data_IF_844832035591
#
_entry.id   IF_844832035591
#
_cell.length_a   1.000
_cell.length_b   1.000
_cell.length_c   1.000
_cell.angle_alpha   90.00
_cell.angle_beta   90.00
_cell.angle_gamma   90.00
#
_symmetry.space_group_name_H-M   'P 1'
#
loop_
_entity.id
_entity.type
_entity.pdbx_description
1 polymer ?
#
# COMPACT_ATOMS: atom_id res chain seq x y z
N UNK A 1 9.94 8.31 2.21
CA UNK A 1 9.08 8.81 3.03
C UNK A 1 9.43 9.79 3.77
N UNK A 2 8.58 10.62 4.75
CA UNK A 2 8.45 11.35 5.50
C UNK A 2 9.01 13.01 5.28
N UNK A 3 10.06 12.80 4.03
CA UNK A 3 10.09 14.69 4.08
C UNK A 3 9.38 15.32 3.78
N UNK A 4 9.41 16.48 4.17
CA UNK A 4 8.08 17.88 3.91
C UNK A 4 7.06 17.92 4.56
N UNK A 5 6.83 16.63 5.38
CA UNK A 5 5.45 16.01 6.38
C UNK A 5 6.07 16.99 7.47
N UNK A 6 4.92 17.39 7.98
CA UNK A 6 4.91 18.15 9.21
C UNK A 6 3.49 17.81 10.16
N UNK A 7 3.90 17.74 11.38
CA UNK A 7 2.81 17.43 12.22
C UNK A 7 1.87 18.59 13.18
N UNK A 8 0.32 19.00 13.18
CA UNK A 8 0.21 19.94 13.30
C UNK A 8 -1.16 19.93 14.01
N UNK A 9 -0.90 20.12 15.11
CA UNK A 9 -1.80 19.68 16.42
C UNK A 9 -2.72 20.41 17.03
N UNK A 10 -3.09 21.78 16.60
CA UNK A 10 -3.73 22.52 16.48
C UNK A 10 -3.49 24.00 15.30
N UNK A 11 -4.85 24.77 15.37
CA UNK A 11 -4.30 26.13 14.58
C UNK A 11 -3.95 26.76 14.85
N UNK A 12 -3.61 27.13 15.69
CA UNK A 12 -2.53 28.54 16.46
C UNK A 12 -0.88 27.74 15.49
N UNK A 13 -0.63 26.72 15.23
CA UNK A 13 0.63 26.17 15.11
C UNK A 13 1.27 25.77 13.60
N UNK A 14 -0.76 25.76 12.53
CA UNK A 14 -0.90 25.26 11.59
C UNK A 14 -0.21 26.45 10.17
N UNK A 15 -0.08 27.54 10.72
CA UNK A 15 0.76 28.66 9.28
C UNK A 15 1.58 28.15 9.38
N UNK A 16 2.64 28.04 10.08
CA UNK A 16 4.22 27.95 10.62
C UNK A 16 4.64 26.66 10.18
N UNK A 17 4.02 25.32 10.69
CA UNK A 17 4.00 24.44 10.12
C UNK A 17 3.96 23.97 8.51
N UNK A 18 2.77 24.39 8.06
CA UNK A 18 2.65 24.82 6.41
C UNK A 18 4.04 25.64 5.87
N UNK A 19 4.44 26.63 6.18
CA UNK A 19 5.33 27.58 5.66
C UNK A 19 6.70 26.62 5.93
N UNK A 20 6.80 25.78 6.77
CA UNK A 20 7.74 25.07 7.13
C UNK A 20 7.95 23.78 5.90
N UNK A 21 6.61 23.30 5.48
CA UNK A 21 6.29 22.44 4.79
C UNK A 21 7.01 22.55 3.20
N UNK A 22 6.25 23.90 2.54
CA UNK A 22 6.77 24.65 1.55
C UNK A 22 7.80 24.79 1.19
N UNK A 23 8.45 25.27 2.08
CA UNK A 23 10.20 25.69 1.91
C UNK A 23 10.91 24.56 1.60
N UNK A 24 10.72 23.87 2.50
CA UNK A 24 11.80 22.27 2.47
C UNK A 24 11.28 21.19 1.23
N UNK A 25 9.56 21.55 1.09
CA UNK A 25 9.43 21.13 -0.54
C UNK A 25 9.70 21.76 -1.71
N UNK A 26 10.19 23.21 -1.79
CA UNK A 26 10.60 23.78 -2.63
C UNK A 26 11.81 23.39 -2.56
N UNK A 27 12.80 23.53 -1.64
CA UNK A 27 14.24 23.35 -1.63
C UNK A 27 14.62 21.76 -1.94
N UNK A 28 13.58 20.94 -2.06
CA UNK A 28 13.78 19.33 -2.50
C UNK A 28 13.02 18.62 -3.24
N UNK A 29 11.88 19.00 -4.02
CA UNK A 29 11.73 18.96 -5.44
C UNK A 29 11.16 20.00 -6.33
N UNK A 30 11.64 21.50 -5.73
CA UNK A 30 11.57 22.43 -6.57
C UNK A 30 9.96 22.85 -7.08
N UNK A 31 8.80 22.27 -5.95
CA UNK A 31 7.44 22.77 -5.96
C UNK A 31 7.02 22.73 -4.65
N UNK A 32 6.62 23.26 -4.02
CA UNK A 32 5.99 24.44 -2.94
C UNK A 32 4.45 23.86 -2.74
N UNK A 33 3.81 22.82 -3.52
CA UNK A 33 2.26 22.31 -3.67
C UNK A 33 2.34 21.83 -2.03
N UNK A 34 1.65 21.59 -1.13
CA UNK A 34 1.55 20.86 -0.29
C UNK A 34 -0.47 20.53 -0.16
N UNK A 35 -0.36 19.49 0.54
CA UNK A 35 -2.28 18.96 1.07
C UNK A 35 -1.91 18.32 2.49
N UNK A 36 -3.47 18.60 2.94
CA UNK A 36 -3.22 18.27 4.40
C UNK A 36 -3.80 16.85 4.51
N UNK A 37 -3.29 16.10 5.54
CA UNK A 37 -3.66 14.45 5.48
C UNK A 37 -3.95 14.45 6.62
N UNK A 38 -5.09 13.74 6.70
CA UNK A 38 -5.74 13.25 8.23
C UNK A 38 -4.44 12.43 8.83
N UNK A 39 -3.81 12.53 10.06
CA UNK A 39 -2.96 11.81 10.78
C UNK A 39 -3.80 11.10 12.03
N UNK A 40 -2.60 9.94 11.51
CA UNK A 40 -3.44 8.56 12.28
C UNK A 40 -2.40 8.16 13.22
N UNK A 41 -3.68 8.42 14.53
CA UNK A 41 -2.65 7.83 15.77
C UNK A 41 -2.33 6.59 15.63
N UNK A 42 -1.06 6.11 16.09
CA UNK A 42 -0.36 4.55 16.04
C UNK A 42 -1.35 3.65 15.72
N UNK A 43 -0.99 3.61 14.14
CA UNK A 43 -1.71 2.87 13.25
C UNK A 43 -1.10 1.80 12.94
N UNK A 44 -2.02 0.68 12.80
CA UNK A 44 -1.09 -0.62 12.15
C UNK A 44 -1.02 -0.47 10.84
N UNK A 45 0.15 -0.87 10.10
CA UNK A 45 0.82 -0.68 8.58
C UNK A 45 0.10 -1.91 8.24
N UNK A 46 -1.02 -2.13 7.04
CA UNK A 46 -1.67 -3.05 6.31
C UNK A 46 -1.03 -2.96 5.04
N UNK A 47 -0.82 -3.55 4.13
CA UNK A 47 -0.20 -3.64 2.95
C UNK A 47 -1.16 -4.48 1.61
N UNK A 48 -2.02 -4.60 0.94
CA UNK A 48 -2.32 -5.45 -0.06
C UNK A 48 -1.80 -6.06 -0.89
N UNK A 49 -1.14 -7.21 -1.58
CA UNK A 49 -0.09 -7.22 -2.49
C UNK A 49 -1.33 -7.49 -4.09
N UNK A 50 -1.24 -6.63 -4.80
CA UNK A 50 -1.83 -6.77 -6.25
C UNK A 50 -1.04 -7.62 -7.22
N UNK A 51 -1.88 -7.53 -8.38
CA UNK A 51 -1.50 -7.96 -9.73
C UNK A 51 -2.06 -7.90 -10.39
N UNK A 52 -2.24 -6.84 -12.05
CA UNK A 52 -2.75 -7.06 -13.23
C UNK A 52 -1.83 -7.35 -14.41
N UNK A 53 -2.70 -7.65 -14.91
CA UNK A 53 -2.27 -8.02 -16.62
C UNK A 53 -2.15 -6.93 -17.77
N UNK A 54 -2.15 -6.82 -18.78
CA UNK A 54 -2.38 -6.27 -20.31
C UNK A 54 -3.52 -6.33 -20.36
N UNK A 55 -4.43 -7.37 -19.98
CA UNK A 55 -5.98 -7.96 -20.57
C UNK A 55 -6.87 -7.41 -19.74
N UNK A 56 -6.96 -6.67 -18.63
CA UNK A 56 -7.80 -6.10 -18.03
C UNK A 56 -8.14 -6.89 -16.66
N UNK A 57 -7.52 -8.12 -16.58
CA UNK A 57 -7.40 -8.69 -15.09
C UNK A 57 -6.38 -8.58 -14.15
N UNK A 58 -6.92 -8.41 -12.74
CA UNK A 58 -6.42 -8.41 -11.63
C UNK A 58 -7.11 -8.61 -10.36
N UNK A 59 -5.79 -9.27 -9.56
CA UNK A 59 -6.48 -10.00 -8.16
C UNK A 59 -5.72 -9.26 -7.00
N UNK A 60 -5.83 -9.42 -6.16
CA UNK A 60 -5.11 -9.41 -4.97
C UNK A 60 -4.82 -10.04 -4.28
N UNK A 61 -3.94 -10.37 -3.83
CA UNK A 61 -2.83 -11.84 -3.27
C UNK A 61 -2.72 -11.45 -1.49
N UNK A 62 -3.91 -11.30 -0.86
CA UNK A 62 -4.27 -10.57 0.56
C UNK A 62 -3.08 -10.05 1.37
N UNK A 63 -3.25 -9.56 2.28
CA UNK A 63 -2.56 -8.61 3.29
C UNK A 63 -1.04 -9.17 3.65
N UNK A 64 -0.26 -8.22 3.73
CA UNK A 64 0.71 -8.60 5.06
C UNK A 64 0.68 -7.03 5.83
N UNK A 65 0.85 -7.27 7.23
CA UNK A 65 1.22 -6.62 8.13
C UNK A 65 2.38 -6.31 9.01
N UNK A 66 2.82 -4.83 8.63
CA UNK A 66 4.42 -4.81 8.58
C UNK A 66 4.14 -3.61 9.90
N UNK A 67 3.74 -3.69 10.72
CA UNK A 67 3.58 -2.51 11.91
C UNK A 67 4.43 -2.30 12.68
N UNK A 68 5.39 -3.51 12.60
CA UNK A 68 7.24 -3.34 13.24
C UNK A 68 7.74 -2.90 12.46
N UNK A 69 7.94 -1.31 12.52
CA UNK A 69 9.09 -0.87 11.80
C UNK A 69 9.90 -0.08 13.03
N UNK A 70 11.28 0.01 12.24
CA UNK A 70 11.98 1.38 13.17
C UNK A 70 12.17 2.26 12.21
N UNK A 71 12.10 3.89 12.26
CA UNK A 71 12.44 5.00 11.52
C UNK A 71 11.56 4.75 10.51
N UNK A 72 10.52 4.20 9.68
CA UNK A 72 9.70 3.78 8.69
C UNK A 72 10.25 2.89 7.92
N UNK A 73 11.01 1.94 8.52
CA UNK A 73 11.44 1.02 7.75
C UNK A 73 10.70 -0.28 8.28
N UNK A 74 10.60 -1.41 7.43
CA UNK A 74 9.68 -2.49 8.05
C UNK A 74 10.83 -3.25 8.52
N UNK A 75 10.82 -3.86 9.75
CA UNK A 75 11.53 -5.22 10.24
C UNK A 75 10.92 -6.29 10.33
N UNK A 76 9.38 -6.05 10.41
CA UNK A 76 8.85 -7.70 10.25
C UNK A 76 7.52 -7.63 9.89
N UNK A 77 7.49 -8.63 8.65
CA UNK A 77 6.30 -8.86 7.94
C UNK A 77 6.08 -10.22 8.58
N UNK A 78 3.98 -10.21 8.31
CA UNK A 78 3.44 -11.18 8.72
C UNK A 78 2.02 -11.39 8.15
N UNK A 79 1.71 -12.53 7.52
CA UNK A 79 0.89 -12.61 6.72
C UNK A 79 0.05 -14.22 7.20
N UNK A 80 -1.49 -14.29 6.90
CA UNK A 80 -2.13 -13.14 6.99
C UNK A 80 -1.77 -12.30 8.66
N UNK A 81 -2.54 -11.10 8.38
CA UNK A 81 -2.43 -10.39 9.79
C UNK A 81 -3.62 -10.93 10.53
N UNK A 82 -3.30 -10.80 12.26
CA UNK A 82 -3.53 -11.60 13.06
C UNK A 82 -5.11 -10.53 13.66
N UNK A 83 -5.24 -9.17 13.15
CA UNK A 83 -6.18 -8.53 13.61
C UNK A 83 -7.31 -8.60 12.46
N UNK A 84 -7.04 -8.76 10.94
CA UNK A 84 -7.83 -8.29 10.07
C UNK A 84 -8.99 -9.85 10.17
N UNK A 85 -10.18 -9.60 10.49
CA UNK A 85 -11.36 -10.24 9.72
C UNK A 85 -11.66 -10.33 8.09
N UNK A 86 -11.84 -11.88 7.94
CA UNK A 86 -11.89 -12.39 6.81
C UNK A 86 -13.09 -10.51 5.84
N UNK A 87 -14.03 -10.28 6.27
CA UNK A 87 -15.02 -9.16 5.61
C UNK A 87 -13.62 -8.20 5.50
N UNK A 88 -12.94 -7.37 6.78
CA UNK A 88 -12.23 -6.35 6.47
C UNK A 88 -10.90 -6.31 5.31
N UNK A 89 -10.75 -7.71 5.17
CA UNK A 89 -9.94 -8.65 4.12
C UNK A 89 -10.01 -8.07 2.44
N UNK A 90 -11.19 -8.74 2.97
CA UNK A 90 -12.37 -8.43 1.13
C UNK A 90 -12.63 -6.63 1.05
N UNK A 91 -13.19 -6.00 2.02
CA UNK A 91 -12.92 -4.64 1.80
C UNK A 91 -11.58 -4.34 1.63
N UNK A 92 -10.52 -4.35 1.80
CA UNK A 92 -9.31 -3.58 1.40
C UNK A 92 -8.93 -4.36 0.36
N UNK A 93 -9.01 -5.64 -0.36
CA UNK A 93 -8.50 -6.12 -1.13
C UNK A 93 -9.31 -5.34 -2.68
N UNK A 94 -10.81 -5.11 -2.34
CA UNK A 94 -11.77 -4.80 -2.88
C UNK A 94 -11.14 -3.36 -3.76
N UNK A 95 -10.99 -2.35 -2.47
CA UNK A 95 -10.23 -0.99 -1.90
C UNK A 95 -9.12 -0.79 -3.42
N UNK A 96 -8.46 -1.87 -2.54
CA UNK A 96 -7.07 -2.19 -3.13
C UNK A 96 -7.09 -2.47 -5.11
N UNK A 97 -8.06 -3.40 -5.45
CA UNK A 97 -7.99 -3.49 -6.76
C UNK A 97 -9.07 -1.94 -7.34
N UNK A 98 -9.66 -0.99 -7.00
CA UNK A 98 -10.35 -0.59 -7.25
C UNK A 98 -9.11 0.60 -7.58
N UNK A 99 -8.46 1.11 -6.82
CA UNK A 99 -7.05 1.58 -7.32
C UNK A 99 -6.08 1.51 -8.34
N UNK A 100 -6.10 0.05 -8.72
CA UNK A 100 -5.77 -0.44 -9.79
C UNK A 100 -6.15 0.19 -11.06
N UNK A 101 -7.63 -0.34 -10.92
CA UNK A 101 -8.59 -0.25 -11.97
C UNK A 101 -8.55 1.50 -12.59
N UNK A 102 -8.61 2.29 -11.66
CA UNK A 102 -8.88 3.56 -11.54
C UNK A 102 -7.58 4.40 -12.48
N UNK A 103 -6.21 3.53 -12.57
CA UNK A 103 -4.82 4.02 -12.77
C UNK A 103 -4.31 3.31 -14.28
N UNK A 104 -5.32 2.09 -14.47
CA UNK A 104 -5.14 1.05 -15.44
C UNK A 104 -3.76 0.49 -15.47
N UNK A 105 -3.15 -0.05 -14.11
CA UNK A 105 -2.49 -0.75 -13.54
C UNK A 105 -1.93 -1.93 -13.93
N UNK A 106 -0.69 -2.44 -14.38
CA UNK A 106 -0.27 -3.25 -14.47
C UNK A 106 0.81 -3.77 -14.32
N UNK A 107 1.10 -5.00 -13.69
CA UNK A 107 2.53 -5.61 -12.83
C UNK A 107 2.27 -5.75 -11.67
N UNK A 108 3.17 -6.39 -10.98
CA UNK A 108 2.99 -6.51 -9.50
C UNK A 108 2.98 -5.06 -8.91
N UNK A 109 2.30 -4.87 -7.84
CA UNK A 109 1.96 -3.69 -7.07
C UNK A 109 1.83 -3.89 -5.46
N UNK A 110 1.44 -2.99 -4.64
CA UNK A 110 1.15 -3.36 -3.06
C UNK A 110 0.39 -1.51 -3.11
N UNK A 111 -0.86 -1.56 -2.40
CA UNK A 111 -1.38 -0.50 -1.83
C UNK A 111 -1.34 -1.01 -0.27
N UNK A 112 -0.90 0.29 0.29
CA UNK A 112 -0.39 0.45 1.55
C UNK A 112 -1.71 1.41 2.36
N UNK A 113 -1.90 1.00 3.23
CA UNK A 113 -3.27 1.62 4.09
C UNK A 113 -2.65 1.96 5.89
N UNK A 114 -3.03 2.63 6.43
CA UNK A 114 -3.16 2.96 7.60
C UNK A 114 -4.69 2.02 8.50
N UNK A 115 -4.66 1.21 9.52
CA UNK A 115 -5.46 0.69 10.08
C UNK A 115 -5.40 1.64 11.69
N UNK A 116 -6.36 2.24 12.09
CA UNK A 116 -6.42 2.74 13.58
C UNK A 116 -7.17 1.84 14.69
N UNK A 117 -7.17 2.12 15.64
CA UNK A 117 -7.74 1.40 16.59
C UNK A 117 -9.05 1.29 16.43
N UNK A 118 -9.86 1.64 15.63
CA UNK A 118 -11.38 1.32 15.50
C UNK A 118 -11.67 0.43 14.52
N UNK A 119 -10.33 0.05 13.63
CA UNK A 119 -10.15 -0.35 12.81
C UNK A 119 -10.84 -0.13 11.43
N UNK A 120 -10.94 1.35 11.33
CA UNK A 120 -11.04 1.88 10.19
C UNK A 120 -9.77 1.73 9.72
N UNK A 121 -9.83 2.07 8.40
CA UNK A 121 -8.15 2.06 6.93
C UNK A 121 -8.48 2.65 6.61
N UNK A 122 -7.64 3.62 6.21
CA UNK A 122 -7.33 4.84 5.37
C UNK A 122 -5.52 4.39 4.52
N UNK A 123 -6.11 4.92 2.98
CA UNK A 123 -5.59 4.35 1.90
C UNK A 123 -4.12 5.26 2.12
N UNK A 124 -2.81 4.53 2.19
CA UNK A 124 -1.75 5.67 2.33
C UNK A 124 -0.60 5.95 0.78
N UNK A 125 -0.36 5.03 0.50
CA UNK A 125 0.00 5.02 -0.77
C UNK A 125 0.02 3.63 -1.59
N UNK A 126 0.58 4.22 -3.18
CA UNK A 126 0.57 2.47 -3.57
C UNK A 126 2.06 2.61 -4.30
N UNK A 127 2.78 1.46 -3.88
CA UNK A 127 4.02 0.98 -4.66
C UNK A 127 4.30 0.69 -5.62
N UNK A 128 4.24 0.68 -7.06
CA UNK A 128 4.01 0.27 -8.65
C UNK A 128 5.42 -0.20 -8.64
N UNK A 129 5.76 -1.40 -7.54
CA UNK A 129 6.79 -2.14 -7.80
C UNK A 129 6.70 -3.16 -6.92
N UNK A 130 7.64 -4.55 -7.26
CA UNK A 130 7.59 -5.77 -6.37
C UNK A 130 8.09 -5.38 -5.35
N UNK A 131 8.16 -5.56 -3.98
CA UNK A 131 8.70 -5.17 -3.13
C UNK A 131 9.68 -6.13 -2.17
N UNK A 132 10.70 -6.01 -1.40
CA UNK A 132 11.03 -6.95 -0.41
C UNK A 132 10.55 -7.76 0.63
N UNK A 133 9.35 -7.47 0.87
CA UNK A 133 8.55 -8.39 1.45
C UNK A 133 7.58 -9.17 0.75
N UNK A 134 7.29 -9.35 -0.41
CA UNK A 134 6.75 -10.07 -1.61
C UNK A 134 6.98 -11.87 -0.89
N UNK A 135 7.67 -12.07 -0.08
CA UNK A 135 8.15 -13.86 -0.30
C UNK A 135 7.29 -14.27 0.45
N UNK A 136 6.90 -13.68 1.42
CA UNK A 136 5.72 -13.30 2.56
C UNK A 136 4.15 -14.23 2.52
N UNK A 137 3.69 -13.16 1.29
CA UNK A 137 2.94 -13.25 -0.05
C UNK A 137 2.95 -14.79 -0.57
N UNK A 138 4.36 -14.70 -1.41
CA UNK A 138 4.26 -16.09 -1.91
C UNK A 138 3.88 -17.34 -0.89
N UNK A 139 4.54 -17.43 0.24
CA UNK A 139 4.45 -18.67 0.69
C UNK A 139 2.75 -18.80 1.44
N UNK A 140 2.24 -17.87 1.66
CA UNK A 140 1.03 -17.77 1.95
C UNK A 140 -0.49 -18.38 0.54
N UNK A 141 0.47 -17.60 -0.46
CA UNK A 141 -1.02 -18.05 -1.70
C UNK A 141 0.07 -19.10 -2.61
N UNK A 142 1.45 -19.48 -2.57
CA UNK A 142 1.89 -20.78 -3.23
C UNK A 142 2.21 -20.37 -4.86
N UNK A 143 2.08 -18.88 -5.03
CA UNK A 143 2.77 -18.12 -6.41
C UNK A 143 4.30 -17.79 -6.45
N UNK A 144 4.26 -17.46 -7.62
CA UNK A 144 5.74 -17.37 -7.43
C UNK A 144 5.54 -16.10 -8.39
N UNK A 145 5.75 -14.01 -7.21
CA UNK A 145 5.48 -13.16 -8.06
C UNK A 145 6.49 -12.65 -9.23
N UNK A 146 7.46 -13.34 -8.81
CA UNK A 146 8.47 -12.72 -9.92
C UNK A 146 8.51 -13.84 -11.24
N UNK A 147 7.89 -14.58 -11.31
CA UNK A 147 7.49 -15.48 -12.57
C UNK A 147 6.64 -14.70 -13.32
N UNK A 148 5.15 -14.16 -12.53
CA UNK A 148 4.28 -13.55 -13.12
C UNK A 148 4.49 -12.34 -13.96
N UNK A 149 5.60 -11.47 -13.08
CA UNK A 149 6.07 -10.40 -13.55
C UNK A 149 6.69 -10.49 -15.29
N UNK A 150 7.43 -11.59 -15.38
CA UNK A 150 8.03 -12.30 -16.44
C UNK A 150 6.77 -12.58 -17.65
N UNK A 151 5.88 -13.32 -17.15
CA UNK A 151 4.93 -13.65 -18.00
C UNK A 151 3.75 -12.54 -18.35
N UNK A 152 3.42 -11.73 -17.61
CA UNK A 152 3.11 -10.54 -18.03
C UNK A 152 4.07 -10.13 -19.01
N UNK A 153 5.11 -9.16 -19.02
CA UNK A 153 5.51 -8.66 -19.56
C UNK A 153 5.50 -9.09 -21.20
N UNK A 154 5.69 -10.61 -21.13
CA UNK A 154 5.69 -11.47 -22.23
C UNK A 154 4.24 -11.32 -23.05
N UNK A 155 3.40 -10.35 -22.43
CA UNK A 155 1.96 -10.30 -22.64
C UNK A 155 0.82 -11.24 -22.80
N UNK A 156 1.58 -12.73 -21.70
CA UNK A 156 0.50 -13.48 -20.70
C UNK A 156 -0.56 -12.86 -19.93
N UNK A 157 -1.66 -13.66 -20.14
CA UNK A 157 -2.44 -13.31 -18.90
C UNK A 157 -2.20 -13.48 -17.90
N UNK A 158 -2.86 -13.54 -16.47
CA UNK A 158 -2.98 -13.76 -14.95
C UNK A 158 -3.30 -15.10 -14.96
N UNK A 159 -2.12 -16.32 -14.36
CA UNK A 159 -2.48 -17.92 -14.24
C UNK A 159 -3.50 -18.00 -13.60
N UNK A 160 -3.93 -17.34 -12.54
CA UNK A 160 -4.76 -17.12 -11.80
C UNK A 160 -5.92 -16.46 -11.76
N UNK A 161 -7.51 -16.58 -10.94
CA UNK A 161 -8.11 -15.66 -11.35
C UNK A 161 -8.14 -15.77 -9.59
N UNK A 162 -9.20 -14.34 -9.00
CA UNK A 162 -9.82 -13.96 -7.58
C UNK A 162 -10.17 -14.91 -7.27
N UNK A 163 -10.83 -15.84 -7.59
CA UNK A 163 -11.62 -17.13 -7.20
C UNK A 163 -10.89 -18.45 -6.98
N UNK A 164 -9.31 -18.45 -7.43
CA UNK A 164 -8.95 -19.42 -7.40
C UNK A 164 -7.72 -19.38 -6.60
N UNK A 165 -7.76 -18.46 -5.59
CA UNK A 165 -6.49 -17.68 -4.41
C UNK A 165 -7.28 -17.74 -3.25
N UNK A 166 -6.30 -18.58 -2.64
CA UNK A 166 -7.01 -19.05 -1.17
C UNK A 166 -5.57 -18.75 0.08
N UNK A 167 -6.43 -18.36 1.08
CA UNK A 167 -4.88 -19.08 2.22
C UNK A 167 -5.19 -19.51 3.90
#
# INVERSE_FOLDING_TARGET
GGKGMRLVHGEEEFEEQMQMAQNEAMSSFSDDAVFIEKFVTKPRHIEIQVFADNHGNMVHLFERECSVQRRHQKVVEEAPSAVLTQKMRDEMGAAALAVCKACNYSGAGTVEFLLDASLDFYFLEMNTRLQVEHPVTEKISGVDLVEWQIRVARGEKLPLRQEDLAI
#
